data_IF_705047633803
#
_entry.id   IF_705047633803
#
_cell.length_a   1.000
_cell.length_b   1.000
_cell.length_c   1.000
_cell.angle_alpha   90.00
_cell.angle_beta   90.00
_cell.angle_gamma   90.00
#
_symmetry.space_group_name_H-M   'P 1'
#
loop_
_entity.id
_entity.type
_entity.pdbx_description
1 polymer ?
#
# COMPACT_ATOMS: atom_id res chain seq x y z
N UNK A 1 -34.48 23.04 20.13
CA UNK A 1 -32.89 22.10 20.62
C UNK A 1 -32.89 20.75 20.82
N UNK A 2 -33.82 19.90 21.22
CA UNK A 2 -34.16 17.93 21.03
C UNK A 2 -33.80 17.80 19.16
N UNK A 3 -34.11 18.74 17.66
CA UNK A 3 -33.73 18.31 17.13
C UNK A 3 -32.49 18.56 16.63
N UNK A 4 -31.33 19.20 17.15
CA UNK A 4 -30.16 19.71 17.08
C UNK A 4 -29.25 18.87 17.71
N UNK A 5 -29.33 18.18 18.89
CA UNK A 5 -28.70 16.85 19.27
C UNK A 5 -29.39 15.96 18.62
N UNK A 6 -30.25 15.70 18.36
CA UNK A 6 -30.92 14.61 17.34
C UNK A 6 -29.82 14.23 15.88
N UNK A 7 -29.73 15.42 15.36
CA UNK A 7 -28.52 15.80 14.08
C UNK A 7 -27.88 15.35 14.61
N UNK A 8 -26.82 15.66 15.35
CA UNK A 8 -25.75 15.89 16.23
C UNK A 8 -25.21 14.18 16.33
N UNK A 9 -26.31 13.60 17.11
CA UNK A 9 -25.63 12.15 17.33
C UNK A 9 -25.81 11.42 16.05
N UNK A 10 -27.00 11.56 15.26
CA UNK A 10 -26.67 10.65 14.19
C UNK A 10 -25.89 11.30 12.93
N UNK A 11 -25.07 12.50 12.82
CA UNK A 11 -23.67 12.61 12.25
C UNK A 11 -23.25 12.16 12.96
N UNK A 12 -22.71 12.08 14.48
CA UNK A 12 -21.75 11.02 15.47
C UNK A 12 -22.02 9.80 14.84
N UNK A 13 -22.98 9.02 14.67
CA UNK A 13 -23.23 7.70 14.33
C UNK A 13 -22.70 7.50 13.11
N UNK A 14 -22.95 8.47 12.05
CA UNK A 14 -22.31 7.81 10.82
C UNK A 14 -21.18 8.42 10.38
N UNK A 15 -20.81 9.26 11.35
CA UNK A 15 -18.96 9.20 11.39
C UNK A 15 -18.09 8.20 11.69
N UNK A 16 -18.96 7.63 12.41
CA UNK A 16 -18.05 6.23 13.74
C UNK A 16 -18.25 4.98 12.59
N UNK A 17 -19.53 5.07 12.00
CA UNK A 17 -19.81 3.93 11.07
C UNK A 17 -18.68 3.96 10.00
N UNK A 18 -18.68 5.01 9.83
CA UNK A 18 -17.86 5.54 7.91
C UNK A 18 -16.58 5.16 8.24
N UNK A 19 -15.86 5.28 9.67
CA UNK A 19 -14.09 5.21 10.36
C UNK A 19 -14.41 3.67 10.66
N UNK A 20 -15.37 3.12 11.32
CA UNK A 20 -15.36 1.72 11.30
C UNK A 20 -14.90 0.35 10.16
N UNK A 21 -15.98 1.05 9.05
CA UNK A 21 -16.31 0.51 8.01
C UNK A 21 -14.64 0.56 7.46
N UNK A 22 -13.85 1.60 7.45
CA UNK A 22 -12.82 2.21 6.52
C UNK A 22 -11.31 1.73 7.63
N UNK A 23 -11.93 1.31 8.24
CA UNK A 23 -10.41 1.22 9.58
C UNK A 23 -10.22 -0.31 9.78
N UNK A 24 -11.86 -0.80 9.82
CA UNK A 24 -12.13 -2.14 10.47
C UNK A 24 -11.12 -3.27 9.69
N UNK A 25 -11.20 -3.27 8.56
CA UNK A 25 -10.20 -4.78 7.86
C UNK A 25 -9.18 -4.41 8.20
N UNK A 26 -8.16 -3.21 8.40
CA UNK A 26 -6.66 -3.00 8.62
C UNK A 26 -6.89 -3.76 9.99
N UNK A 27 -7.62 -2.53 10.75
CA UNK A 27 -7.59 -3.28 12.00
C UNK A 27 -7.48 -4.78 12.65
N UNK A 28 -8.60 -5.66 11.97
CA UNK A 28 -8.51 -7.02 11.92
C UNK A 28 -7.17 -7.60 10.86
N UNK A 29 -6.52 -7.05 10.21
CA UNK A 29 -5.19 -7.11 9.53
C UNK A 29 -4.01 -7.67 10.52
N UNK A 30 -4.11 -6.24 11.30
CA UNK A 30 -3.01 -6.11 12.22
C UNK A 30 -2.75 -6.51 13.40
N UNK A 31 -4.41 -7.39 13.97
CA UNK A 31 -4.70 -8.24 15.08
C UNK A 31 -4.17 -9.40 14.42
N UNK A 32 -4.55 -10.24 13.67
CA UNK A 32 -3.88 -11.43 12.89
C UNK A 32 -2.49 -11.65 12.68
N UNK A 33 -1.90 -10.58 12.48
CA UNK A 33 -0.49 -10.38 12.70
C UNK A 33 0.39 -10.63 13.84
N UNK A 34 -0.52 -10.86 14.91
CA UNK A 34 -0.07 -11.14 16.03
C UNK A 34 -0.51 -12.95 16.87
N UNK A 35 -1.29 -13.31 15.45
CA UNK A 35 -1.99 -14.99 15.83
C UNK A 35 -0.87 -15.68 15.83
N UNK A 36 -0.49 -16.74 16.35
CA UNK A 36 0.67 -17.86 15.86
C UNK A 36 -0.37 -18.79 14.46
N UNK A 37 -1.41 -18.90 14.57
CA UNK A 37 -1.72 -19.34 13.56
C UNK A 37 -1.08 -19.62 11.96
N UNK A 38 -1.71 -20.70 11.32
CA UNK A 38 -0.63 -20.44 9.78
C UNK A 38 -1.46 -19.54 8.85
N UNK A 39 -2.63 -19.31 9.20
CA UNK A 39 -3.43 -18.67 8.56
C UNK A 39 -3.85 -17.10 8.92
N UNK A 40 -4.02 -16.04 8.27
CA UNK A 40 -4.08 -14.74 9.28
C UNK A 40 -5.62 -14.96 9.55
N UNK A 41 -6.08 -15.79 10.56
CA UNK A 41 -7.68 -15.82 11.46
C UNK A 41 -7.76 -15.05 12.55
N UNK A 42 -8.69 -14.30 12.73
CA UNK A 42 -8.93 -13.83 14.21
C UNK A 42 -9.48 -15.01 15.40
N UNK A 43 -10.18 -15.78 14.08
CA UNK A 43 -11.02 -17.29 14.99
C UNK A 43 -10.87 -18.42 14.32
N UNK A 44 -10.29 -19.52 14.81
CA UNK A 44 -9.36 -19.40 16.26
C UNK A 44 -8.44 -18.69 16.56
N UNK A 45 -8.71 -18.20 18.07
CA UNK A 45 -6.56 -17.50 17.88
C UNK A 45 -6.53 -18.68 18.57
N UNK A 46 -4.54 -18.55 18.11
CA UNK A 46 -4.61 -19.79 19.11
C UNK A 46 -2.99 -19.39 19.77
N UNK A 47 -2.31 -18.58 19.82
CA UNK A 47 -1.18 -17.82 20.72
C UNK A 47 -0.91 -16.59 19.87
N UNK A 48 -0.83 -15.67 21.37
CA UNK A 48 0.50 -13.99 20.84
C UNK A 48 1.48 -14.52 20.77
N UNK A 49 2.05 -14.07 19.32
CA UNK A 49 3.34 -14.32 18.59
C UNK A 49 3.84 -13.45 17.82
N UNK A 50 4.95 -13.08 18.08
CA UNK A 50 5.89 -12.20 17.25
C UNK A 50 6.77 -12.85 16.11
N UNK A 51 6.21 -13.98 15.52
CA UNK A 51 7.07 -14.86 14.60
C UNK A 51 6.93 -14.55 13.13
N UNK A 52 5.82 -13.78 12.83
CA UNK A 52 5.73 -13.82 11.47
C UNK A 52 6.39 -12.18 11.42
N UNK A 53 7.07 -11.50 12.20
CA UNK A 53 7.80 -10.31 12.24
C UNK A 53 9.37 -11.21 11.91
N UNK A 54 9.50 -11.52 12.35
CA UNK A 54 11.07 -12.33 12.37
C UNK A 54 11.13 -13.69 11.15
N UNK A 55 11.04 -14.86 11.87
CA UNK A 55 11.66 -16.09 11.09
C UNK A 55 11.01 -16.31 10.64
N UNK A 56 9.53 -16.73 11.13
CA UNK A 56 8.11 -17.37 10.75
C UNK A 56 7.87 -18.55 11.26
N UNK A 57 7.45 -19.92 10.84
CA UNK A 57 7.36 -21.74 11.21
C UNK A 57 7.91 -21.87 9.44
N UNK A 58 8.28 -23.31 10.29
CA UNK A 58 8.06 -24.35 9.10
C UNK A 58 6.82 -25.41 9.60
N UNK A 59 6.28 -25.33 8.25
CA UNK A 59 4.91 -26.49 8.70
C UNK A 59 5.24 -27.89 8.79
N UNK A 60 4.32 -29.16 8.69
CA UNK A 60 4.48 -29.96 9.06
C UNK A 60 4.68 -30.91 7.72
N UNK A 61 4.71 -30.50 6.96
CA UNK A 61 4.69 -30.81 5.68
C UNK A 61 6.47 -30.52 4.84
N UNK A 62 6.74 -29.85 6.03
CA UNK A 62 8.27 -29.39 5.61
C UNK A 62 8.35 -28.08 4.50
N UNK A 63 7.00 -27.23 4.38
CA UNK A 63 7.09 -25.87 3.73
C UNK A 63 7.68 -24.78 4.56
N UNK A 64 8.24 -24.07 4.83
CA UNK A 64 8.95 -23.19 4.79
C UNK A 64 7.95 -21.63 4.87
N UNK A 65 6.95 -21.13 6.04
CA UNK A 65 6.40 -20.42 5.93
C UNK A 65 7.25 -18.56 6.25
N UNK A 66 8.09 -17.99 5.82
CA UNK A 66 8.97 -17.16 6.34
C UNK A 66 7.98 -16.38 6.38
N UNK A 67 8.86 -15.70 7.69
CA UNK A 67 8.37 -14.26 8.17
C UNK A 67 8.72 -13.50 7.81
N UNK A 68 8.44 -11.99 7.96
CA UNK A 68 8.67 -10.31 7.32
C UNK A 68 10.16 -10.39 6.62
N UNK A 69 10.94 -10.60 8.01
CA UNK A 69 12.62 -10.73 7.73
C UNK A 69 12.99 -11.05 7.59
N UNK A 70 12.47 -12.89 6.97
CA UNK A 70 13.13 -13.76 6.74
C UNK A 70 12.73 -13.96 5.20
N UNK A 71 11.53 -13.39 4.78
CA UNK A 71 11.07 -13.37 3.47
C UNK A 71 12.42 -12.31 2.02
N UNK A 72 13.01 -13.33 1.93
CA UNK A 72 13.89 -12.21 0.80
C UNK A 72 13.21 -11.85 -0.59
N UNK A 73 12.10 -12.58 -0.96
CA UNK A 73 11.38 -12.15 -2.09
C UNK A 73 10.77 -10.96 -1.25
N UNK A 74 9.92 -11.11 -0.65
CA UNK A 74 9.51 -9.84 0.05
C UNK A 74 10.05 -8.10 -0.32
N UNK A 75 11.66 -8.75 0.59
CA UNK A 75 12.23 -7.51 0.43
C UNK A 75 13.22 -7.33 -0.99
N UNK A 76 12.96 -7.97 -1.77
CA UNK A 76 13.89 -7.99 -3.29
C UNK A 76 12.62 -6.71 -4.16
N UNK A 77 11.48 -7.70 -3.76
CA UNK A 77 9.84 -6.68 -3.97
C UNK A 77 9.89 -5.61 -3.64
N UNK A 78 10.23 -4.90 -2.52
CA UNK A 78 10.52 -3.69 -1.61
C UNK A 78 11.15 -2.86 -2.78
N UNK A 79 12.56 -3.33 -2.69
CA UNK A 79 13.77 -2.91 -3.21
C UNK A 79 13.52 -2.15 -4.83
N UNK A 80 12.43 -3.75 -5.57
CA UNK A 80 12.39 -3.25 -6.81
C UNK A 80 11.09 -2.11 -6.78
N UNK A 81 10.15 -2.12 -6.34
CA UNK A 81 9.07 -0.70 -6.45
C UNK A 81 9.75 0.34 -5.97
N UNK A 82 10.22 0.57 -5.02
CA UNK A 82 10.91 1.66 -4.71
C UNK A 82 12.30 2.03 -5.79
N UNK A 83 12.67 1.65 -6.47
CA UNK A 83 13.58 2.07 -7.30
C UNK A 83 12.85 2.26 -8.88
N UNK A 84 11.51 1.62 -9.02
CA UNK A 84 10.22 1.79 -9.89
C UNK A 84 9.92 3.27 -9.72
N UNK A 85 9.23 3.68 -8.74
CA UNK A 85 8.93 4.48 -7.49
C UNK A 85 9.15 5.68 -8.06
N UNK A 86 10.80 5.57 -7.62
CA UNK A 86 12.05 6.82 -7.80
C UNK A 86 12.23 7.12 -9.61
N UNK A 87 12.36 5.87 -10.12
CA UNK A 87 12.51 6.39 -11.68
C UNK A 87 11.00 7.64 -12.12
N UNK A 88 9.77 6.56 -11.96
CA UNK A 88 8.20 7.12 -12.33
C UNK A 88 8.43 8.46 -11.70
N UNK A 89 8.90 8.97 -10.53
CA UNK A 89 9.02 10.25 -10.33
C UNK A 89 9.81 11.15 -11.44
N UNK A 90 10.84 11.16 -11.36
CA UNK A 90 12.13 11.20 -12.08
C UNK A 90 11.59 11.66 -13.29
N UNK A 91 10.76 10.91 -14.02
CA UNK A 91 9.80 10.95 -15.12
C UNK A 91 8.70 11.84 -15.79
N UNK A 92 7.67 11.33 -14.12
CA UNK A 92 6.52 12.07 -14.39
C UNK A 92 6.15 13.21 -13.92
N UNK A 93 6.85 13.98 -13.41
CA UNK A 93 6.91 14.95 -12.43
C UNK A 93 7.39 16.12 -13.68
N UNK A 94 8.89 15.81 -14.69
CA UNK A 94 9.14 16.96 -15.44
C UNK A 94 7.98 16.91 -16.29
N UNK A 95 7.44 15.77 -16.89
CA UNK A 95 6.59 15.56 -18.15
C UNK A 95 5.54 16.41 -18.36
N UNK A 96 4.83 15.81 -16.80
CA UNK A 96 3.80 16.61 -16.59
C UNK A 96 3.65 18.13 -16.18
N UNK A 97 4.78 18.28 -15.52
CA UNK A 97 4.86 19.85 -15.49
C UNK A 97 5.14 20.87 -16.88
N UNK A 98 6.14 20.05 -17.72
CA UNK A 98 5.92 20.74 -18.73
C UNK A 98 5.18 20.72 -19.90
N UNK A 99 4.23 19.69 -19.86
CA UNK A 99 2.48 19.58 -20.30
C UNK A 99 1.64 20.83 -19.69
N UNK A 100 2.02 20.61 -18.94
CA UNK A 100 0.76 21.92 -18.01
C UNK A 100 1.65 23.59 -18.23
N UNK A 101 3.08 23.49 -18.89
CA UNK A 101 3.23 24.80 -19.12
C UNK A 101 2.68 25.28 -20.58
N UNK A 102 3.60 24.26 -21.36
CA UNK A 102 2.45 24.39 -22.77
C UNK A 102 1.39 24.46 -22.89
N UNK A 103 0.19 24.01 -22.45
CA UNK A 103 -1.12 24.40 -22.29
C UNK A 103 -1.45 25.94 -21.68
N UNK A 104 -0.29 26.17 -20.96
CA UNK A 104 -0.76 28.17 -20.30
C UNK A 104 -0.07 28.68 -21.50
N UNK A 105 0.19 28.02 -23.07
CA UNK A 105 0.88 29.25 -24.11
C UNK A 105 -0.25 28.60 -25.29
N UNK A 106 -0.56 27.38 -25.17
CA UNK A 106 -1.27 27.26 -26.49
C UNK A 106 -2.35 28.17 -26.73
N UNK A 107 -3.08 28.39 -28.09
CA UNK A 107 -4.11 29.02 -28.61
C UNK A 107 -5.37 28.62 -27.73
N UNK A 108 -6.14 29.09 -27.35
CA UNK A 108 -7.63 28.77 -27.24
C UNK A 108 -8.07 27.71 -28.08
N UNK A 109 -7.91 27.90 -29.34
CA UNK A 109 -8.79 26.44 -29.98
C UNK A 109 -8.00 25.18 -30.29
N UNK A 110 -6.89 24.98 -29.69
CA UNK A 110 -5.74 23.91 -29.58
C UNK A 110 -5.74 23.55 -27.87
N UNK A 111 -6.30 24.62 -27.09
CA UNK A 111 -6.04 24.50 -25.63
C UNK A 111 -6.87 23.05 -25.36
N UNK A 112 -8.30 23.13 -25.63
CA UNK A 112 -8.82 21.57 -25.27
C UNK A 112 -8.80 20.69 -25.62
N UNK A 113 -8.48 20.34 -27.12
CA UNK A 113 -7.76 19.35 -27.35
C UNK A 113 -6.09 18.25 -26.73
N UNK A 114 -5.46 19.85 -26.35
CA UNK A 114 -4.51 19.13 -26.33
C UNK A 114 -4.34 18.72 -24.81
N UNK A 115 -5.26 19.52 -23.90
CA UNK A 115 -5.88 18.85 -22.47
C UNK A 115 -6.13 17.85 -22.17
N UNK A 116 -7.82 17.37 -23.25
CA UNK A 116 -8.21 16.48 -23.72
C UNK A 116 -7.09 15.13 -24.10
N UNK A 117 -6.18 15.10 -24.60
CA UNK A 117 -5.16 14.41 -24.97
C UNK A 117 -4.23 14.08 -23.82
N UNK A 118 -3.96 15.13 -23.15
CA UNK A 118 -3.01 14.90 -22.08
C UNK A 118 -3.65 14.20 -20.97
N UNK A 119 -4.94 13.62 -20.29
CA UNK A 119 -5.60 13.14 -19.41
C UNK A 119 -6.01 11.92 -20.36
N UNK A 120 -5.62 11.51 -21.83
CA UNK A 120 -6.33 10.45 -22.09
C UNK A 120 -5.80 8.88 -21.77
N UNK A 121 -4.24 9.25 -21.18
CA UNK A 121 -3.74 8.09 -20.83
C UNK A 121 -4.21 7.41 -19.27
N UNK A 122 -5.46 8.36 -18.19
CA UNK A 122 -5.81 7.75 -17.38
C UNK A 122 -7.21 7.11 -17.81
N UNK A 123 -7.45 7.09 -18.86
CA UNK A 123 -8.76 6.45 -18.90
C UNK A 123 -8.80 5.32 -19.18
N UNK A 124 -7.44 5.07 -19.91
CA UNK A 124 -6.91 3.88 -20.52
C UNK A 124 -6.89 2.43 -19.11
N UNK A 125 -7.18 1.33 -19.04
CA UNK A 125 -6.91 0.25 -18.07
C UNK A 125 -5.76 0.21 -18.41
N UNK A 126 -5.03 0.22 -17.06
CA UNK A 126 -3.68 -0.16 -16.60
C UNK A 126 -2.81 -1.44 -17.17
N UNK A 127 -3.60 -2.24 -17.42
CA UNK A 127 -3.22 -3.59 -17.95
C UNK A 127 -2.85 -3.50 -19.63
N UNK A 128 -3.98 -2.66 -20.19
CA UNK A 128 -3.63 -1.82 -22.02
C UNK A 128 -2.64 -1.78 -21.75
N UNK A 129 -2.01 -0.24 -21.22
CA UNK A 129 -0.58 0.19 -20.71
C UNK A 129 0.31 -0.56 -20.83
N UNK A 130 0.46 -1.58 -19.98
CA UNK A 130 1.71 -2.36 -19.40
C UNK A 130 1.93 -2.76 -20.56
N UNK A 131 0.33 -4.24 -21.11
CA UNK A 131 0.83 -4.82 -22.27
C UNK A 131 1.25 -4.04 -23.57
N UNK A 132 0.82 -2.57 -23.79
CA UNK A 132 1.19 -2.42 -25.25
C UNK A 132 2.92 -1.33 -25.03
N UNK A 133 2.74 -1.15 -23.57
CA UNK A 133 4.81 -0.96 -23.47
C UNK A 133 5.53 -1.82 -23.67
N UNK A 134 5.11 -3.36 -23.44
CA UNK A 134 6.15 -4.09 -23.57
C UNK A 134 5.98 -4.90 -25.35
N UNK A 135 4.71 -4.81 -25.79
CA UNK A 135 5.23 -4.95 -27.67
C UNK A 135 5.41 -4.02 -28.16
N UNK A 136 5.81 -2.89 -27.57
CA UNK A 136 6.16 -1.64 -28.63
C UNK A 136 7.31 -1.42 -28.59
N UNK A 137 8.08 -1.61 -26.60
CA UNK A 137 9.62 -1.94 -27.01
C UNK A 137 10.41 -3.19 -27.27
N UNK A 138 9.43 -4.93 -27.10
CA UNK A 138 9.94 -5.69 -27.69
C UNK A 138 10.03 -5.50 -29.37
N UNK A 139 9.57 -4.85 -30.15
CA UNK A 139 9.52 -4.09 -31.41
C UNK A 139 10.64 -3.70 -31.47
N UNK A 140 10.76 -2.44 -31.03
CA UNK A 140 12.19 -1.80 -31.40
C UNK A 140 13.03 -2.20 -30.86
N UNK A 141 13.62 -3.39 -29.68
CA UNK A 141 14.30 -3.74 -29.26
C UNK A 141 15.01 -4.68 -30.80
N UNK A 142 13.69 -5.72 -31.15
CA UNK A 142 14.06 -6.75 -32.29
C UNK A 142 14.33 -5.88 -33.68
N UNK A 143 14.22 -4.46 -33.78
CA UNK A 143 14.66 -3.60 -35.14
C UNK A 143 15.32 -3.25 -35.01
N UNK A 144 16.62 -3.20 -34.15
CA UNK A 144 17.78 -2.80 -33.35
C UNK A 144 19.32 -4.20 -33.60
N UNK A 145 18.76 -5.12 -34.38
CA UNK A 145 19.67 -6.34 -34.30
C UNK A 145 20.38 -7.23 -33.50
N UNK A 146 19.93 -6.63 -31.79
CA UNK A 146 20.62 -6.85 -30.76
C UNK A 146 21.42 -5.46 -29.88
N UNK A 147 22.35 -5.88 -29.44
CA UNK A 147 23.39 -4.49 -28.22
C UNK A 147 22.46 -4.08 -27.14
N UNK A 148 22.95 -3.31 -26.83
CA UNK A 148 22.60 -2.36 -25.83
C UNK A 148 20.90 -1.99 -25.30
N UNK A 149 20.61 -1.64 -26.36
CA UNK A 149 19.09 -1.09 -27.10
C UNK A 149 18.49 -2.29 -26.95
N UNK A 150 18.62 -3.58 -27.56
CA UNK A 150 17.64 -4.64 -26.79
C UNK A 150 17.66 -5.19 -25.54
N UNK A 151 18.65 -4.93 -25.05
CA UNK A 151 18.83 -5.55 -23.58
C UNK A 151 18.05 -4.66 -22.97
N UNK A 152 18.27 -2.81 -22.50
CA UNK A 152 17.43 -2.12 -22.01
C UNK A 152 15.90 -2.60 -22.29
N UNK A 153 15.29 -2.32 -23.70
CA UNK A 153 13.94 -2.57 -24.20
C UNK A 153 13.32 -4.00 -23.77
N UNK A 154 14.55 -5.32 -23.09
CA UNK A 154 13.89 -6.49 -22.32
C UNK A 154 13.93 -6.00 -20.66
N UNK A 155 14.20 -5.39 -20.22
CA UNK A 155 14.38 -5.26 -18.65
C UNK A 155 12.73 -4.58 -18.17
N UNK A 156 12.54 -5.49 -17.21
CA UNK A 156 11.64 -5.60 -16.53
C UNK A 156 11.26 -4.00 -15.82
N UNK A 157 12.24 -3.88 -15.19
CA UNK A 157 12.49 -2.55 -14.50
C UNK A 157 12.06 -1.11 -15.47
N UNK A 158 12.52 -1.59 -16.24
CA UNK A 158 12.85 -0.03 -17.64
C UNK A 158 10.88 -0.05 -18.05
N UNK A 159 10.95 -0.96 -18.56
CA UNK A 159 9.43 -0.96 -18.99
C UNK A 159 8.34 -0.49 -17.92
N UNK A 160 8.63 -1.49 -16.79
CA UNK A 160 7.44 -0.78 -15.59
C UNK A 160 7.41 0.55 -15.61
N UNK A 161 8.83 1.13 -15.62
CA UNK A 161 8.78 3.07 -15.19
C UNK A 161 8.21 3.41 -16.51
N UNK A 162 8.32 3.22 -17.48
CA UNK A 162 7.62 3.85 -18.67
C UNK A 162 6.24 3.57 -19.08
N UNK A 163 5.94 2.01 -18.50
CA UNK A 163 4.35 1.97 -18.24
C UNK A 163 3.34 3.00 -17.63
N UNK A 164 4.29 3.03 -16.29
CA UNK A 164 3.61 3.38 -15.20
C UNK A 164 3.84 5.32 -15.03
N UNK A 165 4.89 5.87 -16.32
CA UNK A 165 5.51 7.24 -16.33
C UNK A 165 3.91 7.92 -17.33
N UNK A 166 3.42 6.89 -18.07
CA UNK A 166 2.47 7.20 -19.45
C UNK A 166 0.97 7.69 -18.45
N UNK A 167 0.64 6.97 -17.41
CA UNK A 167 -0.75 7.43 -17.04
C UNK A 167 -0.57 8.37 -15.67
N UNK A 168 0.79 8.29 -14.82
CA UNK A 168 0.94 9.34 -13.41
C UNK A 168 1.34 10.63 -13.84
N UNK A 169 2.05 10.94 -15.26
CA UNK A 169 2.41 12.35 -16.28
C UNK A 169 1.17 12.80 -15.84
N UNK A 170 -0.24 11.87 -16.43
CA UNK A 170 -1.39 12.87 -16.36
C UNK A 170 -1.76 13.59 -14.44
N UNK A 171 -1.37 12.41 -13.62
CA UNK A 171 -1.73 13.17 -12.85
C UNK A 171 -1.23 14.54 -11.94
N UNK A 172 -0.05 13.94 -12.24
CA UNK A 172 0.95 15.42 -12.00
C UNK A 172 0.81 16.69 -13.18
N UNK A 173 0.70 16.36 -14.35
CA UNK A 173 0.18 17.58 -15.23
C UNK A 173 -1.35 17.95 -14.63
N UNK A 174 -1.84 17.72 -14.13
CA UNK A 174 -3.40 18.13 -13.47
C UNK A 174 -3.69 18.61 -12.10
N UNK A 175 -2.32 18.49 -11.39
CA UNK A 175 -1.46 19.58 -10.18
C UNK A 175 -0.73 20.51 -10.86
N UNK A 176 -0.39 20.48 -11.72
CA UNK A 176 0.88 21.85 -12.14
C UNK A 176 -0.41 22.83 -13.14
N UNK A 177 -1.66 22.09 -13.28
CA UNK A 177 -2.10 23.00 -14.20
C UNK A 177 -3.48 24.10 -13.47
N UNK A 178 -3.57 23.04 -12.18
CA UNK A 178 -4.46 23.39 -11.41
C UNK A 178 -3.29 24.83 -10.32
N UNK A 179 -2.26 24.32 -9.80
CA UNK A 179 -1.08 25.71 -9.76
C UNK A 179 -1.11 26.87 -10.37
N UNK A 180 -1.30 26.58 -11.83
CA UNK A 180 -0.26 27.85 -13.06
C UNK A 180 -1.57 28.19 -13.32
N UNK A 181 -3.07 27.89 -12.92
CA UNK A 181 -4.19 28.45 -13.02
C UNK A 181 -4.73 30.11 -12.27
N UNK A 182 -3.73 29.58 -11.04
CA UNK A 182 -3.40 30.82 -9.78
C UNK A 182 -2.24 31.67 -10.08
N UNK A 183 -1.52 31.36 -10.73
CA UNK A 183 -0.27 32.39 -11.09
C UNK A 183 -0.65 33.50 -11.40
N UNK A 184 -0.16 34.44 -11.36
CA UNK A 184 -0.32 36.51 -11.59
C UNK A 184 0.64 36.57 -12.22
N UNK A 185 -0.06 36.31 -13.47
CA UNK A 185 1.39 36.84 -14.73
C UNK A 185 1.68 37.98 -14.82
N UNK A 186 0.96 38.94 -14.09
CA UNK A 186 1.60 40.34 -13.71
C UNK A 186 3.25 40.39 -12.78
N UNK A 187 3.03 39.22 -12.58
CA UNK A 187 4.49 39.35 -12.53
C UNK A 187 5.36 38.57 -13.28
N UNK A 188 5.45 37.89 -14.06
CA UNK A 188 5.89 37.36 -15.09
C UNK A 188 6.39 38.51 -15.76
N UNK A 189 5.17 39.50 -16.53
CA UNK A 189 5.36 40.68 -17.77
C UNK A 189 6.47 41.63 -16.59
N UNK A 190 6.08 41.79 -15.24
CA UNK A 190 6.96 43.00 -14.66
C UNK A 190 8.24 42.65 -14.85
N UNK A 191 8.62 41.66 -14.53
CA UNK A 191 10.09 41.05 -14.62
C UNK A 191 10.71 40.74 -15.95
N UNK A 192 9.96 40.96 -17.14
CA UNK A 192 10.24 41.10 -18.33
C UNK A 192 10.59 42.89 -18.65
N UNK A 193 9.90 43.53 -18.21
CA UNK A 193 9.83 44.61 -18.62
C UNK A 193 11.03 45.64 -17.50
N UNK A 194 11.78 44.79 -16.24
CA UNK A 194 12.68 45.40 -15.52
C UNK A 194 13.76 44.19 -16.67
N UNK A 195 13.56 43.73 -17.74
CA UNK A 195 14.81 43.37 -18.83
C UNK A 195 15.28 41.94 -17.99
N UNK A 196 14.38 41.39 -17.37
CA UNK A 196 14.91 40.32 -17.18
C UNK A 196 14.13 39.03 -18.08
N UNK A 197 15.75 37.97 -18.16
CA UNK A 197 15.42 36.91 -19.91
C UNK A 197 14.29 35.73 -19.38
N UNK A 198 13.47 35.37 -20.49
CA UNK A 198 12.64 34.37 -19.97
C UNK A 198 12.97 33.51 -19.32
N UNK A 199 14.58 32.84 -19.25
CA UNK A 199 14.77 32.35 -18.41
C UNK A 199 15.38 32.25 -17.09
N UNK A 200 15.73 33.44 -16.54
CA UNK A 200 15.41 34.21 -15.63
C UNK A 200 13.96 33.85 -15.14
N UNK A 201 12.89 34.79 -15.34
CA UNK A 201 11.80 34.50 -15.11
C UNK A 201 11.58 33.54 -14.53
N UNK A 202 11.75 32.23 -15.37
CA UNK A 202 11.00 30.76 -15.57
C UNK A 202 12.06 29.99 -14.14
N UNK A 203 13.17 30.24 -14.40
CA UNK A 203 13.83 30.04 -12.97
C UNK A 203 13.66 30.83 -11.49
N UNK A 204 13.73 32.19 -11.65
CA UNK A 204 13.58 32.96 -10.19
C UNK A 204 12.50 33.13 -9.92
N UNK A 205 11.06 32.86 -10.86
CA UNK A 205 9.54 33.39 -10.51
C UNK A 205 8.88 31.86 -10.66
N UNK A 206 8.86 31.41 -11.58
CA UNK A 206 8.10 30.35 -11.63
C UNK A 206 8.12 29.22 -11.12
N UNK A 207 9.66 28.48 -11.01
CA UNK A 207 9.94 27.39 -10.57
C UNK A 207 9.97 27.68 -9.12
N UNK A 208 9.91 28.83 -8.19
CA UNK A 208 10.51 28.53 -6.72
C UNK A 208 8.20 28.77 -6.28
N UNK A 209 7.77 29.61 -7.32
CA UNK A 209 6.07 29.25 -7.50
C UNK A 209 5.88 27.78 -7.67
N UNK A 210 6.26 27.13 -8.26
CA UNK A 210 5.78 25.54 -8.65
C UNK A 210 6.09 24.68 -7.70
N UNK A 211 7.56 25.09 -6.77
CA UNK A 211 7.96 24.20 -5.77
C UNK A 211 7.21 23.73 -4.73
N UNK A 212 5.66 24.01 -4.21
CA UNK A 212 4.58 23.07 -3.74
C UNK A 212 4.19 22.32 -4.36
N UNK A 213 4.06 22.92 -5.92
CA UNK A 213 2.85 21.30 -6.85
C UNK A 213 4.22 20.58 -7.19
N UNK A 214 5.49 20.76 -7.33
CA UNK A 214 6.79 19.61 -7.51
C UNK A 214 6.69 18.57 -6.21
N UNK A 215 6.95 19.19 -5.27
CA UNK A 215 6.89 18.32 -3.88
C UNK A 215 5.21 17.51 -3.73
N UNK A 216 4.27 18.15 -4.11
CA UNK A 216 2.86 17.38 -3.82
C UNK A 216 2.79 16.21 -5.32
N UNK A 217 3.21 16.76 -6.51
CA UNK A 217 3.27 15.82 -7.48
C UNK A 217 4.29 14.68 -7.23
N UNK A 218 5.54 15.06 -6.79
CA UNK A 218 6.30 13.48 -6.10
C UNK A 218 5.98 12.93 -5.71
N UNK A 219 5.54 13.06 -4.56
CA UNK A 219 4.75 12.73 -3.41
C UNK A 219 3.06 11.85 -3.89
N UNK A 220 2.33 12.06 -4.98
CA UNK A 220 1.66 11.58 -5.37
C UNK A 220 1.78 10.34 -6.41
N UNK A 221 3.03 10.74 -7.61
CA UNK A 221 3.50 9.68 -8.03
C UNK A 221 3.89 8.67 -7.68
N UNK A 222 4.82 8.89 -6.16
CA UNK A 222 5.34 8.09 -6.01
C UNK A 222 4.69 6.87 -5.61
N UNK A 223 3.52 7.53 -4.94
CA UNK A 223 2.46 6.68 -3.49
C UNK A 223 1.91 5.66 -4.90
N UNK A 224 1.08 6.37 -6.26
CA UNK A 224 0.18 5.62 -7.20
C UNK A 224 1.45 4.84 -8.17
N UNK A 225 2.86 4.70 -7.80
CA UNK A 225 3.79 3.93 -8.70
C UNK A 225 3.93 2.77 -7.39
N UNK A 226 4.13 3.21 -6.33
CA UNK A 226 4.60 2.11 -5.34
C UNK A 226 3.39 1.15 -5.18
N UNK A 227 2.25 0.89 -4.95
CA UNK A 227 1.06 0.81 -5.34
C UNK A 227 0.56 -0.06 -6.27
N UNK A 228 0.98 0.64 -7.51
CA UNK A 228 0.51 0.16 -8.86
C UNK A 228 0.55 -1.63 -9.00
N UNK A 229 -0.27 -2.10 -9.23
CA UNK A 229 -0.39 -3.16 -9.53
C UNK A 229 -0.73 -3.65 -10.90
N UNK A 230 -2.03 -3.12 -11.68
CA UNK A 230 -2.72 -3.90 -12.63
C UNK A 230 -1.58 -3.42 -13.75
N UNK A 231 -0.62 -2.35 -14.04
CA UNK A 231 0.59 -1.99 -15.25
C UNK A 231 1.71 -3.00 -14.83
N UNK A 232 1.94 -3.32 -13.86
CA UNK A 232 3.01 -3.89 -12.95
C UNK A 232 3.29 -5.36 -13.58
N UNK A 233 2.21 -5.84 -13.19
CA UNK A 233 2.03 -7.33 -13.28
C UNK A 233 2.19 -7.84 -14.64
N UNK A 234 2.16 -6.65 -15.71
CA UNK A 234 2.09 -7.15 -17.05
C UNK A 234 3.40 -6.32 -17.77
N UNK A 235 4.17 -5.65 -17.24
CA UNK A 235 5.67 -5.03 -17.58
C UNK A 235 6.49 -5.38 -17.03
N UNK A 236 6.24 -6.18 -15.81
CA UNK A 236 7.11 -6.57 -15.18
C UNK A 236 8.39 -7.55 -15.46
N UNK A 237 7.59 -8.18 -16.31
CA UNK A 237 8.00 -9.62 -17.31
C UNK A 237 8.99 -10.16 -15.56
N UNK A 238 10.00 -10.72 -15.62
CA UNK A 238 10.83 -11.66 -14.79
C UNK A 238 11.16 -11.34 -13.61
N UNK A 239 10.69 -10.14 -13.37
CA UNK A 239 11.50 -9.39 -12.27
C UNK A 239 9.57 -9.35 -11.24
N UNK A 240 9.94 -9.15 -9.94
CA UNK A 240 9.23 -9.09 -9.44
C UNK A 240 8.79 -7.66 -8.32
N UNK A 241 7.72 -6.85 -7.64
CA UNK A 241 7.43 -5.75 -7.08
C UNK A 241 7.15 -5.84 -6.03
N UNK A 242 6.71 -5.64 -4.97
CA UNK A 242 6.46 -5.37 -3.97
C UNK A 242 4.40 -6.32 -3.95
N UNK A 243 3.86 -5.32 -4.56
CA UNK A 243 2.71 -5.91 -5.29
C UNK A 243 1.93 -6.88 -5.96
N UNK A 244 2.95 -7.09 -7.10
CA UNK A 244 3.00 -9.02 -7.22
C UNK A 244 3.54 -9.93 -6.71
N UNK A 245 4.59 -9.48 -5.45
CA UNK A 245 4.68 -11.03 -4.45
C UNK A 245 3.79 -10.97 -3.56
N UNK A 246 2.68 -9.90 -3.46
CA UNK A 246 2.14 -10.00 -2.33
C UNK A 246 0.82 -10.50 -3.32
N UNK A 247 0.16 -10.04 -4.43
CA UNK A 247 -0.90 -11.22 -4.89
C UNK A 247 -0.52 -12.23 -5.19
N UNK A 248 0.74 -12.62 -5.95
CA UNK A 248 1.51 -14.26 -5.54
C UNK A 248 1.06 -15.04 -4.52
N UNK A 249 1.40 -14.12 -3.53
CA UNK A 249 1.10 -15.26 -2.09
C UNK A 249 -0.07 -15.01 -1.82
N UNK A 250 -1.03 -14.46 -2.00
CA UNK A 250 -2.43 -14.55 -1.73
C UNK A 250 -3.26 -15.63 -2.55
N UNK A 251 -3.16 -15.66 -3.87
CA UNK A 251 -3.15 -16.73 -4.66
C UNK A 251 -3.07 -18.31 -4.35
N UNK A 252 -1.58 -18.04 -3.81
CA UNK A 252 -1.17 -19.46 -3.53
C UNK A 252 -1.27 -19.81 -1.82
N UNK A 253 -2.06 -19.00 -1.26
CA UNK A 253 -2.19 -18.83 0.33
C UNK A 253 -2.11 -17.66 1.27
N UNK A 254 -2.91 -16.95 1.77
CA UNK A 254 -2.36 -16.30 2.27
C UNK A 254 -1.70 -16.50 3.50
N UNK A 255 -0.43 -15.96 3.62
CA UNK A 255 0.80 -16.32 4.64
C UNK A 255 0.02 -14.98 5.58
N UNK A 256 0.41 -15.70 7.22
CA UNK A 256 0.45 -13.75 8.18
C UNK A 256 1.55 -12.88 8.29
N UNK A 257 2.63 -13.99 7.68
CA UNK A 257 3.49 -12.47 7.08
C UNK A 257 3.37 -11.57 6.57
N UNK A 258 1.83 -11.49 5.70
CA UNK A 258 0.85 -10.23 4.83
C UNK A 258 0.73 -9.29 5.75
N UNK A 259 -0.08 -9.35 6.96
CA UNK A 259 -0.28 -8.77 8.14
C UNK A 259 0.31 -8.44 9.22
N UNK A 260 1.76 -8.78 9.22
CA UNK A 260 2.81 -8.38 9.93
C UNK A 260 3.09 -7.00 8.78
N UNK A 261 3.31 -7.27 7.65
CA UNK A 261 4.17 -6.47 6.74
C UNK A 261 3.16 -5.21 6.47
N UNK A 262 1.52 -5.50 6.51
CA UNK A 262 0.45 -4.07 6.56
C UNK A 262 0.61 -3.63 7.85
N UNK A 263 0.84 -4.17 8.99
CA UNK A 263 0.74 -3.57 10.30
C UNK A 263 2.14 -2.65 10.51
N UNK A 264 3.31 -3.01 10.02
CA UNK A 264 4.46 -2.36 9.45
C UNK A 264 4.34 -0.93 8.88
N UNK A 265 3.74 -1.13 7.55
CA UNK A 265 3.34 -0.25 6.52
C UNK A 265 2.80 0.80 7.71
N UNK A 266 1.38 0.28 7.86
CA UNK A 266 0.38 1.20 9.04
C UNK A 266 0.87 1.78 9.80
N UNK A 267 2.05 1.22 10.39
CA UNK A 267 2.93 2.09 11.68
C UNK A 267 3.67 3.12 11.21
N UNK A 268 4.04 3.05 9.84
CA UNK A 268 4.96 3.77 9.81
C UNK A 268 4.49 5.00 8.95
N UNK A 269 3.73 4.99 8.33
CA UNK A 269 2.70 5.94 7.88
C UNK A 269 1.54 6.81 8.81
N UNK A 270 1.15 5.95 9.59
CA UNK A 270 0.77 6.69 11.01
C UNK A 270 1.86 7.69 11.49
N UNK A 271 2.69 6.88 11.61
CA UNK A 271 4.24 7.92 12.53
C UNK A 271 4.45 8.56 11.62
N UNK A 272 4.58 8.92 10.33
CA UNK A 272 4.87 10.10 9.30
C UNK A 272 3.69 10.85 9.29
N UNK A 273 2.63 10.74 8.99
CA UNK A 273 1.33 11.47 9.45
C UNK A 273 1.46 12.24 10.71
N UNK A 274 1.92 11.91 11.92
CA UNK A 274 1.54 12.01 13.15
C UNK A 274 3.15 13.21 13.03
N UNK A 275 4.05 12.82 13.06
CA UNK A 275 5.28 13.73 12.81
C UNK A 275 5.24 15.13 11.84
N UNK A 276 4.50 14.63 10.58
CA UNK A 276 3.93 15.72 9.54
C UNK A 276 2.80 16.85 10.23
N UNK A 277 2.36 16.42 11.01
CA UNK A 277 1.44 17.01 11.78
C UNK A 277 1.89 17.95 13.11
N UNK A 278 2.69 17.14 13.81
CA UNK A 278 3.24 18.04 14.97
C UNK A 278 4.46 19.19 14.18
N UNK A 279 5.44 19.22 12.91
CA UNK A 279 5.89 19.67 12.61
C UNK A 279 5.24 21.14 12.01
N UNK A 280 4.20 20.60 11.19
CA UNK A 280 3.25 21.72 11.10
C UNK A 280 3.11 22.88 11.92
N UNK A 281 2.68 21.93 13.14
CA UNK A 281 1.88 22.72 14.33
C UNK A 281 2.81 23.69 14.35
N UNK A 282 4.25 23.09 14.94
CA UNK A 282 5.43 24.33 15.52
C UNK A 282 6.10 25.09 14.38
N UNK A 283 5.76 24.68 13.04
CA UNK A 283 6.05 25.78 12.16
C UNK A 283 5.16 27.03 11.85
N UNK A 284 3.57 26.79 12.66
CA UNK A 284 2.07 27.36 12.71
C UNK A 284 2.63 28.15 13.82
N UNK A 285 2.98 28.04 14.55
CA UNK A 285 3.58 28.43 16.11
C UNK A 285 4.62 29.31 16.13
N UNK A 286 5.73 29.08 15.55
CA UNK A 286 6.34 29.87 15.18
C UNK A 286 6.06 31.07 14.51
N UNK A 287 5.31 31.28 13.28
CA UNK A 287 4.94 32.29 12.24
C UNK A 287 4.27 33.43 13.34
N UNK A 288 3.31 32.26 13.78
CA UNK A 288 2.57 32.73 15.08
C UNK A 288 2.95 34.10 15.95
N UNK A 289 4.17 33.43 16.72
CA UNK A 289 5.24 33.94 17.44
C UNK A 289 5.84 35.41 17.09
N UNK A 290 5.97 35.19 15.63
CA UNK A 290 6.85 36.11 14.86
C UNK A 290 5.80 37.16 14.44
N UNK A 291 4.40 37.15 13.90
CA UNK A 291 3.53 37.76 14.00
C UNK A 291 3.40 38.75 14.65
N UNK A 292 3.17 38.16 16.14
CA UNK A 292 3.19 38.70 17.77
C UNK A 292 3.87 39.54 17.91
N UNK A 293 5.31 38.93 17.82
CA UNK A 293 6.18 40.39 17.62
C UNK A 293 6.42 41.57 17.16
N UNK A 294 5.41 41.44 15.53
CA UNK A 294 5.46 42.30 15.15
C UNK A 294 4.58 43.45 15.47
N UNK A 295 3.57 42.76 15.63
CA UNK A 295 2.40 43.37 16.33
C UNK A 295 2.64 44.28 17.50
N UNK A 296 3.92 43.39 18.31
CA UNK A 296 4.22 44.42 19.46
C UNK A 296 4.67 45.67 19.10
N UNK A 297 5.49 45.57 18.07
CA UNK A 297 6.27 46.52 17.71
C UNK A 297 5.65 47.81 17.25
N UNK A 298 4.51 47.58 16.95
CA UNK A 298 3.34 48.79 16.33
C UNK A 298 1.92 48.86 16.96
N UNK A 299 1.86 48.40 18.29
CA UNK A 299 0.74 48.71 19.19
C UNK A 299 1.00 48.91 20.56
N UNK A 300 0.63 50.14 21.09
CA UNK A 300 0.69 50.38 22.50
C UNK A 300 0.33 49.10 23.05
N UNK A 301 0.83 48.69 24.61
CA UNK A 301 0.79 47.60 25.46
C UNK A 301 -0.22 47.49 25.98
N UNK A 302 -1.59 48.59 25.82
CA UNK A 302 -3.08 48.33 26.85
C UNK A 302 -3.99 47.31 26.53
N UNK A 303 -3.95 47.03 25.02
CA UNK A 303 -4.41 46.19 24.81
C UNK A 303 -4.54 44.67 24.18
N UNK A 304 -3.36 43.86 24.71
CA UNK A 304 -2.54 42.65 24.72
C UNK A 304 -2.77 42.08 25.99
N UNK A 305 -4.02 42.38 27.34
CA UNK A 305 -3.80 41.11 28.09
C UNK A 305 -4.90 40.41 27.83
N UNK A 306 -5.49 40.53 27.06
CA UNK A 306 -6.70 39.72 26.86
C UNK A 306 -6.94 38.53 25.95
N UNK A 307 -5.84 37.51 25.21
CA UNK A 307 -5.83 36.46 24.30
C UNK A 307 -4.43 35.74 24.74
N UNK A 308 -4.36 35.79 25.88
CA UNK A 308 -3.00 34.82 26.46
C UNK A 308 -3.62 33.79 27.30
N UNK A 309 -3.91 32.64 26.74
CA UNK A 309 -4.30 31.26 27.32
C UNK A 309 -4.34 30.09 26.06
N UNK A 310 -2.92 30.35 25.09
CA UNK A 310 -3.01 28.85 23.92
C UNK A 310 -2.49 28.10 24.84
N UNK A 311 -3.03 27.43 25.62
CA UNK A 311 -2.41 25.90 26.52
C UNK A 311 -2.44 24.80 25.65
N UNK A 312 -0.93 24.37 25.46
CA UNK A 312 -0.77 23.36 24.82
C UNK A 312 -1.90 21.82 25.18
N UNK A 313 -2.90 22.16 24.49
CA UNK A 313 -3.51 20.55 23.84
C UNK A 313 -3.20 20.24 22.78
N UNK A 314 -2.54 18.88 22.99
CA UNK A 314 -2.36 17.62 22.32
C UNK A 314 -3.97 17.56 21.67
N UNK A 315 -4.01 17.58 20.48
CA UNK A 315 -5.18 16.95 19.96
C UNK A 315 -6.20 15.25 20.57
N UNK A 316 -6.98 15.70 20.91
CA UNK A 316 -7.90 14.50 21.84
C UNK A 316 -7.48 13.36 21.09
N UNK A 317 -7.40 13.28 19.72
CA UNK A 317 -7.17 12.22 18.54
C UNK A 317 -6.00 11.96 19.01
N UNK A 318 -4.89 12.64 18.76
CA UNK A 318 -3.36 12.17 18.84
C UNK A 318 -3.41 11.12 20.11
N UNK A 319 -3.50 11.62 21.29
CA UNK A 319 -3.71 11.26 22.66
C UNK A 319 -4.29 10.00 22.47
N UNK A 320 -5.23 9.53 21.96
CA UNK A 320 -6.80 8.62 21.82
C UNK A 320 -5.52 7.59 20.62
N UNK A 321 -4.90 8.21 19.87
CA UNK A 321 -3.93 7.06 19.18
C UNK A 321 -2.82 6.46 19.96
N UNK A 322 -2.09 7.26 20.70
CA UNK A 322 -1.15 7.16 21.31
C UNK A 322 -1.61 5.71 22.85
N UNK A 323 -2.74 6.56 23.00
CA UNK A 323 -3.27 5.55 24.29
C UNK A 323 -3.82 4.01 23.41
N UNK A 324 -4.10 3.91 22.39
CA UNK A 324 -4.58 2.82 21.76
C UNK A 324 -2.82 2.00 21.32
N UNK A 325 -2.32 2.62 20.90
CA UNK A 325 -0.57 2.01 20.08
C UNK A 325 -0.10 1.38 21.46
N UNK A 326 -0.20 2.23 22.94
CA UNK A 326 0.43 1.97 24.14
C UNK A 326 -0.75 0.59 24.35
N UNK A 327 -1.94 1.14 24.63
CA UNK A 327 -2.23 -0.01 25.20
C UNK A 327 -2.47 -1.68 24.62
N UNK A 328 -2.13 -1.13 22.91
CA UNK A 328 -1.77 -3.03 22.37
C UNK A 328 -0.59 -3.49 22.45
N UNK A 329 0.57 -2.50 22.77
CA UNK A 329 1.82 -2.83 23.28
C UNK A 329 1.79 -3.45 25.02
N UNK A 330 0.93 -2.04 25.75
CA UNK A 330 1.19 -3.00 27.17
C UNK A 330 0.30 -4.06 27.30
N UNK A 331 -0.79 -4.45 26.53
CA UNK A 331 -2.34 -5.21 26.87
C UNK A 331 -1.12 -6.77 26.19
N UNK A 332 -0.53 -6.55 24.71
CA UNK A 332 0.45 -7.46 24.26
C UNK A 332 1.59 -8.47 24.92
N UNK A 333 2.11 -7.26 26.16
CA UNK A 333 3.19 -7.14 27.09
C UNK A 333 2.78 -8.48 27.95
N UNK A 334 1.92 -7.49 28.78
CA UNK A 334 0.63 -8.46 29.75
C UNK A 334 0.37 -9.71 29.51
N UNK A 335 -0.35 -9.62 28.11
CA UNK A 335 -0.59 -11.12 27.73
C UNK A 335 0.52 -12.14 27.44
N UNK A 336 1.56 -11.86 27.34
CA UNK A 336 3.09 -12.67 27.05
C UNK A 336 3.62 -12.92 28.34
N UNK A 337 3.51 -12.03 29.43
CA UNK A 337 4.18 -12.09 30.97
C UNK A 337 3.01 -13.24 31.42
N UNK A 338 2.11 -13.72 31.30
CA UNK A 338 1.06 -14.74 31.78
C UNK A 338 0.87 -15.71 31.51
N UNK A 339 1.52 -16.23 30.68
CA UNK A 339 2.21 -17.92 30.63
C UNK A 339 0.82 -18.57 29.58
N UNK A 340 0.07 -17.59 29.37
CA UNK A 340 -1.38 -18.44 28.05
C UNK A 340 -1.12 -17.94 27.41
N UNK A 341 0.10 -16.75 26.42
CA UNK A 341 0.48 -17.29 25.15
C UNK A 341 2.03 -17.03 24.83
N UNK A 342 3.12 -17.55 25.90
CA UNK A 342 4.30 -17.54 25.76
C UNK A 342 4.62 -18.67 24.53
N UNK A 343 5.92 -18.56 24.32
CA UNK A 343 7.08 -20.11 23.84
C UNK A 343 6.11 -20.85 23.88
N UNK A 344 5.66 -21.70 24.83
CA UNK A 344 5.26 -22.59 25.91
C UNK A 344 3.62 -22.47 25.04
N UNK A 345 3.23 -21.92 25.00
CA UNK A 345 1.88 -22.46 24.39
C UNK A 345 2.06 -22.36 22.66
N UNK A 346 3.16 -21.74 22.18
CA UNK A 346 3.10 -21.87 20.06
C UNK A 346 4.01 -23.03 20.53
N UNK A 347 4.44 -23.95 21.51
CA UNK A 347 5.41 -25.21 21.22
C UNK A 347 3.71 -26.56 21.59
N UNK A 348 2.90 -25.94 22.57
CA UNK A 348 1.78 -27.15 22.83
C UNK A 348 1.14 -27.38 21.55
N UNK A 349 0.69 -26.27 21.49
CA UNK A 349 -0.68 -25.83 19.71
C UNK A 349 0.18 -26.29 18.72
N UNK A 350 1.67 -26.24 18.73
CA UNK A 350 2.24 -26.90 17.42
C UNK A 350 2.69 -28.37 17.68
N UNK A 351 2.86 -29.08 19.23
CA UNK A 351 2.76 -30.47 19.41
C UNK A 351 1.30 -31.10 19.11
N UNK A 352 0.24 -30.21 19.56
CA UNK A 352 -1.30 -30.65 19.07
C UNK A 352 -1.62 -30.86 18.10
N UNK A 353 -0.95 -30.21 16.96
CA UNK A 353 -1.02 -29.93 15.42
C UNK A 353 -0.40 -31.43 14.99
N UNK A 354 0.60 -31.50 15.44
CA UNK A 354 1.69 -32.80 14.88
C UNK A 354 1.04 -34.27 15.44
N UNK A 355 0.60 -34.06 16.34
CA UNK A 355 -0.16 -34.95 17.10
C UNK A 355 -1.70 -35.60 16.26
N UNK A 356 -1.91 -34.53 15.84
CA UNK A 356 -3.62 -34.74 14.88
C UNK A 356 -3.12 -34.74 13.73
N UNK A 357 -2.25 -34.44 12.94
CA UNK A 357 -1.83 -34.77 11.60
C UNK A 357 -1.26 -36.29 11.64
N UNK A 358 -0.33 -36.67 12.46
CA UNK A 358 0.03 -37.89 12.99
C UNK A 358 -1.15 -39.55 12.71
N UNK A 359 -1.90 -39.02 13.67
CA UNK A 359 -3.16 -39.68 13.95
C UNK A 359 -3.95 -39.31 12.74
N UNK A 360 -3.99 -38.66 11.71
CA UNK A 360 -4.88 -38.39 10.74
C UNK A 360 -3.99 -39.31 9.77
N UNK A 361 -2.85 -38.92 9.43
CA UNK A 361 -2.30 -40.15 8.78
C UNK A 361 -2.28 -41.44 9.07
N UNK A 362 -2.48 -42.06 10.14
CA UNK A 362 -2.68 -43.43 10.80
C UNK A 362 -3.85 -43.86 9.86
N UNK A 363 -5.21 -43.22 10.02
CA UNK A 363 -6.49 -43.56 9.88
C UNK A 363 -6.21 -43.31 8.08
N UNK A 364 -5.46 -42.58 7.52
CA UNK A 364 -5.75 -42.67 6.23
C UNK A 364 -4.93 -44.47 5.47
N UNK A 365 -3.61 -44.67 6.36
CA UNK A 365 -3.04 -45.37 5.88
C UNK A 365 -3.65 -46.92 6.43
N UNK A 366 -4.46 -47.26 7.65
CA UNK A 366 -5.70 -47.91 7.91
C UNK A 366 -6.71 -48.03 6.84
N UNK A 367 -7.22 -46.84 6.22
CA UNK A 367 -8.35 -46.86 5.00
C UNK A 367 -7.67 -47.94 4.03
N UNK A 368 -6.09 -47.35 3.87
CA UNK A 368 -5.67 -47.74 2.45
C UNK A 368 -5.25 -49.25 2.18
N UNK A 369 -5.14 -49.86 3.78
CA UNK A 369 -4.93 -51.12 4.01
C UNK A 369 -5.80 -51.94 3.80
N UNK A 370 -7.18 -51.48 4.47
CA UNK A 370 -8.58 -52.42 4.36
C UNK A 370 -8.59 -52.26 2.82
N UNK A 371 -8.70 -51.56 2.24
CA UNK A 371 -9.09 -51.31 0.63
C UNK A 371 -8.77 -52.42 -0.17
N UNK A 372 -7.10 -52.20 0.50
CA UNK A 372 -6.03 -53.54 0.11
C UNK A 372 -6.46 -55.16 -0.23
N UNK A 373 -7.50 -55.86 0.47
CA UNK A 373 -7.55 -56.73 1.17
C UNK A 373 -9.00 -57.64 0.40
N UNK A 374 -10.13 -56.73 -0.02
CA UNK A 374 -11.07 -56.76 -0.57
C UNK A 374 -11.27 -57.27 -2.44
N UNK A 375 -9.80 -56.74 -2.84
CA UNK A 375 -10.43 -56.97 -4.42
C UNK A 375 -9.01 -57.13 -4.84
N UNK A 376 -8.93 -58.42 -5.21
CA UNK A 376 -8.36 -59.10 -5.87
C UNK A 376 -9.06 -59.85 -7.35
N UNK A 377 -9.38 -59.04 -8.10
CA UNK A 377 -10.02 -58.81 -9.73
C UNK A 377 -10.09 -57.52 -10.62
N UNK A 378 -9.13 -57.49 -10.91
CA UNK A 378 -9.35 -56.92 -12.33
C UNK A 378 -8.28 -55.82 -12.78
N UNK A 379 -7.73 -56.06 -13.64
CA UNK A 379 -6.75 -54.95 -14.65
C UNK A 379 -6.12 -53.67 -14.28
N UNK A 380 -5.19 -52.95 -15.21
CA UNK A 380 -4.13 -51.87 -14.60
C UNK A 380 -5.19 -50.41 -14.66
N UNK A 381 -5.42 -50.28 -13.76
CA UNK A 381 -6.59 -48.76 -13.67
C UNK A 381 -4.99 -47.65 -13.83
N UNK A 382 -5.75 -46.66 -15.00
CA UNK A 382 -5.24 -45.81 -15.48
C UNK A 382 -5.20 -44.70 -14.11
N UNK A 383 -3.64 -43.94 -13.64
CA UNK A 383 -3.65 -42.90 -12.14
C UNK A 383 -4.50 -42.01 -12.59
N UNK A 384 -5.63 -41.76 -12.63
CA UNK A 384 -6.09 -40.83 -12.70
C UNK A 384 -7.67 -41.29 -12.34
N UNK A 385 -7.64 -42.24 -12.27
CA UNK A 385 -9.02 -43.22 -11.19
C UNK A 385 -8.72 -43.46 -9.69
N UNK A 386 -7.37 -43.63 -9.65
CA UNK A 386 -6.73 -44.02 -8.27
C UNK A 386 -7.00 -42.21 -7.67
N UNK A 387 -6.78 -41.40 -8.21
CA UNK A 387 -6.49 -39.86 -7.86
C UNK A 387 -8.35 -39.19 -7.36
N UNK A 388 -9.04 -39.93 -8.06
CA UNK A 388 -10.61 -39.36 -8.00
C UNK A 388 -11.02 -40.22 -7.04
N UNK A 389 -10.67 -41.49 -6.92
CA UNK A 389 -11.06 -42.06 -5.26
C UNK A 389 -10.63 -41.87 -4.46
N UNK A 390 -9.42 -41.60 -4.50
CA UNK A 390 -8.93 -40.85 -2.78
C UNK A 390 -9.07 -38.96 -2.79
N UNK A 391 -9.72 -38.65 -3.84
CA UNK A 391 -10.29 -37.05 -3.59
C UNK A 391 -11.28 -36.71 -3.82
N UNK A 392 -12.07 -37.45 -4.41
CA UNK A 392 -13.32 -37.56 -5.06
C UNK A 392 -14.27 -37.60 -3.79
N UNK A 393 -14.14 -37.97 -2.44
CA UNK A 393 -14.95 -38.02 -1.66
C UNK A 393 -15.23 -36.80 -1.05
N UNK A 394 -16.44 -36.32 -0.71
CA UNK A 394 -16.74 -34.97 -0.56
C UNK A 394 -17.03 -35.05 0.98
N UNK A 395 -16.44 -35.80 1.99
CA UNK A 395 -16.68 -35.75 3.63
C UNK A 395 -15.25 -36.14 3.60
N UNK A 396 -14.18 -35.71 2.92
CA UNK A 396 -12.84 -35.70 3.46
C UNK A 396 -12.72 -34.44 3.92
N UNK A 397 -13.13 -33.33 3.06
CA UNK A 397 -12.97 -31.62 3.25
C UNK A 397 -13.95 -31.54 4.33
N UNK A 398 -15.07 -32.20 4.45
CA UNK A 398 -15.53 -31.84 6.05
C UNK A 398 -14.71 -31.54 7.22
N UNK A 399 -14.13 -32.33 7.65
CA UNK A 399 -13.08 -32.33 8.54
C UNK A 399 -11.85 -31.71 8.78
N UNK A 400 -11.31 -30.76 7.25
CA UNK A 400 -10.37 -30.10 6.79
C UNK A 400 -11.09 -28.39 7.19
N UNK A 401 -11.80 -28.24 8.40
CA UNK A 401 -11.99 -26.83 8.95
C UNK A 401 -12.97 -25.42 7.94
N UNK A 402 -14.09 -26.18 8.06
CA UNK A 402 -14.80 -25.03 7.97
C UNK A 402 -15.06 -24.28 7.16
N UNK A 403 -15.64 -25.03 5.70
CA UNK A 403 -16.60 -24.21 4.33
C UNK A 403 -18.12 -25.03 4.56
N UNK A 404 -18.69 -24.63 5.28
CA UNK A 404 -20.34 -24.63 5.15
C UNK A 404 -21.00 -23.91 4.12
N UNK A 405 -20.56 -24.68 2.81
CA UNK A 405 -21.85 -24.64 1.65
C UNK A 405 -23.12 -24.78 1.66
N UNK A 406 -23.99 -23.80 2.68
CA UNK A 406 -25.45 -23.74 2.90
C UNK A 406 -25.42 -22.31 1.85
N UNK A 407 -25.86 -22.67 0.89
CA UNK A 407 -26.90 -21.56 0.33
C UNK A 407 -26.83 -22.10 -1.45
N UNK A 408 -28.12 -22.75 -1.87
CA UNK A 408 -29.71 -22.27 -1.89
C UNK A 408 -30.77 -23.05 -2.56
N UNK A 409 -31.90 -23.06 -1.78
CA UNK A 409 -32.60 -23.21 -2.77
C UNK A 409 -33.59 -21.93 -2.76
#
# INVERSE_FOLDING_TARGET
MRSQHALKLLLGIYIFVFFAYLFGPLIIMSITAFNSAEFPAVTPWECFSWRWFAEGKVTYDGQRLAGLLADTKLHDGILTSLQIAVGVVILSVPIGMAAAIVLTQVNSKIRTLFYSMAIMPVLFPGVVIGISTVVLWDRIASMTGGGAMADIGRNGVFLTILAQTCFISTYCFLIFVARLQRFDKTQEEAALDLGASQTQVFIKILMPYLMPAIASSAVIAFLYSFENYNTTVFSILSDQTLTTVIASKVRLGISPAISALALVIIAITLTAAVSYEVLKRREERRLAKIKQMQLHQVMPRDRLKQNQKIAFKLPKSMFLILLVCFGVIAGGNYLASNNLYGEKCIVAADEAKKSNFADQLKLLQQNVGNEGTTSSQSGPATGSQEFNNIFGDPNLFKNFGGFDSKSEK
#
